data_IF_806876869483
#
_entry.id   IF_806876869483
#
_cell.length_a   1.000
_cell.length_b   1.000
_cell.length_c   1.000
_cell.angle_alpha   90.00
_cell.angle_beta   90.00
_cell.angle_gamma   90.00
#
_symmetry.space_group_name_H-M   'P 1'
#
loop_
_entity.id
_entity.type
_entity.pdbx_description
1 polymer ?
#
# COMPACT_ATOMS: atom_id res chain seq x y z
N UNK A 1 2.64 34.50 -2.60
CA UNK A 1 3.38 34.32 -3.27
C UNK A 1 2.52 33.63 -4.64
N UNK A 2 3.47 34.32 -5.83
CA UNK A 2 3.24 33.70 -7.29
C UNK A 2 3.60 32.58 -7.58
N UNK A 3 2.78 31.69 -7.74
CA UNK A 3 3.44 30.07 -7.80
C UNK A 3 4.03 30.10 -9.38
N UNK A 4 4.18 30.69 -10.22
CA UNK A 4 4.14 30.80 -11.50
C UNK A 4 5.99 31.27 -11.63
N UNK A 5 6.10 32.40 -10.75
CA UNK A 5 7.24 32.51 -10.18
C UNK A 5 8.09 32.07 -9.58
N UNK A 6 7.89 30.93 -8.49
CA UNK A 6 8.04 30.18 -7.72
C UNK A 6 8.19 28.87 -8.83
N UNK A 7 7.49 28.88 -9.17
CA UNK A 7 7.96 27.23 -10.62
C UNK A 7 9.52 27.94 -11.09
N UNK A 8 8.96 28.98 -11.66
CA UNK A 8 10.29 29.56 -12.69
C UNK A 8 11.56 29.31 -12.51
N UNK A 9 11.54 29.88 -10.78
CA UNK A 9 12.60 29.85 -10.28
C UNK A 9 13.37 28.58 -10.01
N UNK A 10 12.20 27.59 -9.74
CA UNK A 10 12.76 25.95 -9.51
C UNK A 10 13.13 25.41 -10.82
N UNK A 11 12.83 25.92 -11.85
CA UNK A 11 13.29 25.34 -12.91
C UNK A 11 14.69 25.85 -13.68
N UNK A 12 14.94 26.82 -13.29
CA UNK A 12 16.55 27.87 -12.93
C UNK A 12 17.42 26.91 -12.54
N UNK A 13 16.99 26.75 -10.95
CA UNK A 13 17.96 26.15 -10.54
C UNK A 13 18.31 24.66 -10.36
N UNK A 14 17.55 24.07 -10.71
CA UNK A 14 17.62 22.42 -11.37
C UNK A 14 18.31 22.19 -12.92
N UNK A 15 17.97 23.53 -13.71
CA UNK A 15 18.63 23.41 -14.67
C UNK A 15 20.33 23.55 -14.49
N UNK A 16 21.13 24.32 -13.60
CA UNK A 16 22.13 24.42 -12.40
C UNK A 16 22.44 23.04 -11.77
N UNK A 17 22.13 22.28 -11.28
CA UNK A 17 22.09 21.28 -10.65
C UNK A 17 23.00 20.48 -11.82
N UNK A 18 24.60 20.00 -11.39
CA UNK A 18 25.09 19.32 -11.86
C UNK A 18 25.03 17.91 -10.86
N UNK A 19 24.72 17.77 -9.66
CA UNK A 19 25.59 16.49 -9.06
C UNK A 19 24.18 15.38 -9.36
N UNK A 20 24.77 14.55 -9.65
CA UNK A 20 23.25 13.55 -10.08
C UNK A 20 22.55 12.98 -9.02
N UNK A 21 23.42 12.59 -7.82
CA UNK A 21 22.52 11.96 -6.75
C UNK A 21 21.34 13.30 -6.44
N UNK A 22 21.83 14.55 -6.42
CA UNK A 22 20.53 15.27 -5.73
C UNK A 22 19.45 15.67 -6.73
N UNK A 23 19.77 15.78 -7.89
CA UNK A 23 18.53 15.35 -9.16
C UNK A 23 18.20 13.87 -8.82
N UNK A 24 18.90 12.82 -8.69
CA UNK A 24 18.23 11.41 -8.30
C UNK A 24 16.83 12.01 -7.12
N UNK A 25 17.40 12.80 -6.03
CA UNK A 25 16.34 12.87 -5.09
C UNK A 25 15.53 13.85 -4.99
N UNK A 26 15.55 14.70 -5.95
CA UNK A 26 14.73 15.38 -6.54
C UNK A 26 13.59 14.90 -7.53
N UNK A 27 13.64 14.30 -8.03
CA UNK A 27 13.28 13.14 -9.08
C UNK A 27 11.96 12.24 -7.98
N UNK A 28 12.89 11.75 -7.27
CA UNK A 28 12.55 10.95 -6.34
C UNK A 28 11.04 11.33 -5.51
N UNK A 29 11.65 12.91 -5.01
CA UNK A 29 10.51 13.66 -3.85
C UNK A 29 9.42 13.57 -4.99
N UNK A 30 9.87 14.58 -6.46
CA UNK A 30 8.32 15.01 -7.14
C UNK A 30 7.67 13.36 -7.29
N UNK A 31 8.01 12.22 -7.79
CA UNK A 31 7.58 11.05 -7.95
C UNK A 31 6.67 11.02 -7.37
N UNK A 32 7.00 10.62 -5.81
CA UNK A 32 6.20 10.48 -4.68
C UNK A 32 5.53 11.41 -4.62
N UNK A 33 5.45 12.46 -4.49
CA UNK A 33 4.68 13.99 -4.09
C UNK A 33 3.45 14.05 -5.16
N UNK A 34 4.05 13.93 -6.25
CA UNK A 34 3.16 14.39 -7.42
C UNK A 34 2.08 13.24 -8.21
N UNK A 35 2.97 12.12 -8.13
CA UNK A 35 2.15 10.84 -8.72
C UNK A 35 1.58 10.23 -7.07
N UNK A 36 0.28 9.97 -6.81
CA UNK A 36 -0.16 9.74 -6.19
C UNK A 36 -1.01 8.33 -6.01
N UNK A 37 0.39 7.89 -6.51
CA UNK A 37 0.45 5.92 -6.85
C UNK A 37 0.50 5.44 -5.11
N UNK A 38 -0.80 5.98 -4.63
CA UNK A 38 -1.22 5.55 -3.57
C UNK A 38 -1.50 3.75 -4.21
N UNK A 39 -1.33 2.91 -3.68
CA UNK A 39 -1.68 1.22 -4.58
C UNK A 39 -3.34 1.39 -4.12
N UNK A 40 -3.75 1.49 -3.37
CA UNK A 40 -5.18 1.85 -3.13
C UNK A 40 -6.29 2.06 -4.17
N UNK A 41 -5.34 3.25 -5.00
CA UNK A 41 -6.52 3.98 -5.48
C UNK A 41 -5.83 2.95 -7.19
N UNK A 42 -5.26 1.87 -7.57
CA UNK A 42 -4.93 1.11 -7.83
C UNK A 42 -5.72 -0.30 -8.04
N UNK A 43 -6.72 -0.47 -6.99
CA UNK A 43 -7.41 -1.71 -6.47
C UNK A 43 -8.64 -1.50 -7.40
N UNK A 44 -9.66 -2.61 -8.08
CA UNK A 44 -10.58 -2.65 -8.34
C UNK A 44 -11.92 -2.15 -7.09
N UNK A 45 -13.01 -2.13 -7.29
CA UNK A 45 -14.23 -1.59 -6.48
C UNK A 45 -14.07 -3.17 -5.56
N UNK A 46 -13.87 -4.56 -6.30
CA UNK A 46 -14.30 -6.04 -5.38
C UNK A 46 -12.96 -5.57 -4.55
N UNK A 47 -11.77 -5.55 -4.64
CA UNK A 47 -10.80 -5.59 -3.99
C UNK A 47 -10.85 -4.79 -3.09
N UNK A 48 -11.21 -3.47 -3.00
CA UNK A 48 -11.41 -2.60 -1.78
C UNK A 48 -12.54 -2.77 -0.86
N UNK A 49 -13.74 -3.44 -1.64
CA UNK A 49 -14.96 -3.98 -0.60
C UNK A 49 -14.24 -5.32 0.16
N UNK A 50 -13.55 -6.09 -0.62
CA UNK A 50 -12.97 -7.30 0.44
C UNK A 50 -12.16 -6.89 1.51
N UNK A 51 -11.50 -5.63 2.17
CA UNK A 51 -10.08 -4.84 2.24
C UNK A 51 -11.21 -4.48 3.15
N UNK A 52 -12.25 -3.76 2.80
CA UNK A 52 -12.77 -3.06 3.77
C UNK A 52 -14.08 -4.18 4.62
N UNK A 53 -14.52 -5.19 4.05
CA UNK A 53 -14.65 -6.44 5.13
C UNK A 53 -14.16 -7.23 5.95
N UNK A 54 -12.45 -7.34 5.42
CA UNK A 54 -11.65 -7.74 6.52
C UNK A 54 -11.60 -7.25 7.76
N UNK A 55 -11.31 -5.55 7.19
CA UNK A 55 -11.16 -4.86 8.35
C UNK A 55 -12.57 -5.23 9.49
N UNK A 56 -13.58 -5.13 9.01
CA UNK A 56 -15.20 -4.91 10.07
C UNK A 56 -14.88 -6.62 10.51
N UNK A 57 -14.40 -7.50 9.66
CA UNK A 57 -14.30 -8.90 10.46
C UNK A 57 -13.21 -8.72 11.40
N UNK A 58 -11.92 -8.04 11.64
CA UNK A 58 -11.31 -7.71 12.70
C UNK A 58 -11.61 -7.13 13.70
N UNK A 59 -12.40 -5.82 13.30
CA UNK A 59 -12.64 -5.37 14.76
C UNK A 59 -14.23 -5.79 15.19
N UNK A 60 -14.90 -6.96 14.59
CA UNK A 60 -16.10 -7.75 15.35
C UNK A 60 -15.68 -8.86 15.80
N UNK A 61 -14.07 -9.82 15.79
CA UNK A 61 -13.81 -10.43 16.60
C UNK A 61 -13.86 -11.97 15.85
N UNK A 62 -14.13 -11.73 13.89
CA UNK A 62 -14.53 -12.76 13.19
C UNK A 62 -13.06 -13.20 12.28
N UNK A 63 -12.05 -13.29 13.62
CA UNK A 63 -10.89 -13.84 13.11
C UNK A 63 -10.77 -15.33 13.95
N UNK A 64 -10.45 -16.23 13.31
CA UNK A 64 -9.63 -17.81 13.60
C UNK A 64 -7.85 -17.65 14.01
N UNK A 65 -7.65 -18.26 14.63
CA UNK A 65 -5.89 -18.04 14.83
C UNK A 65 -5.29 -19.16 14.30
N UNK A 66 -4.33 -18.78 13.22
CA UNK A 66 -3.78 -20.31 13.03
C UNK A 66 -3.85 -21.67 13.59
N UNK A 67 -3.02 -21.46 14.51
CA UNK A 67 -3.72 -22.98 15.71
C UNK A 67 -4.61 -23.67 15.63
N UNK A 68 -6.05 -22.79 16.10
CA UNK A 68 -7.14 -23.15 16.22
C UNK A 68 -7.63 -23.78 14.97
N UNK A 69 -7.04 -23.29 13.55
CA UNK A 69 -7.63 -23.59 12.14
C UNK A 69 -6.63 -25.28 11.93
N UNK A 70 -5.10 -24.89 12.70
CA UNK A 70 -4.46 -26.12 12.55
C UNK A 70 -5.04 -27.38 13.54
N UNK A 71 -5.39 -26.98 14.44
CA UNK A 71 -6.14 -27.98 15.26
C UNK A 71 -7.28 -28.62 14.73
N UNK A 72 -8.39 -27.70 14.49
CA UNK A 72 -9.56 -28.19 13.76
C UNK A 72 -9.72 -29.23 12.58
N UNK A 73 -8.68 -29.15 11.50
CA UNK A 73 -8.15 -29.67 10.54
C UNK A 73 -7.48 -30.85 10.67
N UNK A 74 -6.41 -30.98 11.55
CA UNK A 74 -6.32 -32.06 11.77
C UNK A 74 -7.22 -33.28 12.89
N UNK A 75 -8.03 -32.90 13.58
CA UNK A 75 -8.72 -33.65 13.91
C UNK A 75 -10.18 -33.79 13.12
N UNK A 76 -10.50 -32.81 12.27
CA UNK A 76 -11.44 -33.30 10.93
C UNK A 76 -10.56 -34.63 10.51
N UNK A 77 -9.31 -34.31 9.94
CA UNK A 77 -8.17 -35.95 9.01
C UNK A 77 -8.52 -37.06 10.43
N UNK A 78 -8.48 -36.93 11.56
CA UNK A 78 -8.22 -37.89 12.21
C UNK A 78 -9.80 -39.25 12.12
N UNK A 79 -11.13 -38.03 12.49
CA UNK A 79 -11.79 -38.39 12.44
C UNK A 79 -12.38 -39.18 10.85
N UNK A 80 -11.93 -38.56 10.23
CA UNK A 80 -12.27 -39.12 8.70
C UNK A 80 -11.23 -40.57 8.23
N UNK A 81 -9.97 -40.45 9.40
CA UNK A 81 -9.73 -41.78 8.91
C UNK A 81 -9.68 -43.28 9.99
N UNK A 82 -10.82 -42.60 11.32
CA UNK A 82 -11.71 -43.84 11.70
C UNK A 82 -12.78 -43.94 11.27
N UNK A 83 -13.58 -44.01 10.05
CA UNK A 83 -14.71 -43.99 9.18
C UNK A 83 -13.99 -45.48 8.60
#
# INVERSE_FOLDING_TARGET
>A
MNIQIEKNQLIQQIMELQDSSVIKKMRDFLSKETKNNDWYNSLSSSEKESIAKGLKDLDNGNTISHEDVIASVKNKIASLKQQ
#
